data_IF_893382076164
#
_entry.id   IF_893382076164
#
_cell.length_a   1.000
_cell.length_b   1.000
_cell.length_c   1.000
_cell.angle_alpha   90.00
_cell.angle_beta   90.00
_cell.angle_gamma   90.00
#
_symmetry.space_group_name_H-M   'P 1'
#
loop_
_entity.id
_entity.type
_entity.pdbx_description
1 polymer ?
#
# COMPACT_ATOMS: atom_id res chain seq x y z
N UNK A 1 -13.51 -2.45 7.24
CA UNK A 1 -12.46 -2.82 6.77
C UNK A 1 -12.44 -1.64 5.54
N UNK A 2 -10.65 -1.71 5.29
CA UNK A 2 -10.23 -0.95 4.19
C UNK A 2 -9.38 -1.82 3.17
N UNK A 3 -9.16 -1.77 1.73
CA UNK A 3 -7.85 -2.40 0.83
C UNK A 3 -7.72 -1.04 0.09
N UNK A 4 -6.56 -0.55 -0.01
CA UNK A 4 -5.64 -0.23 -0.99
C UNK A 4 -4.99 -1.12 -2.07
N UNK A 5 -4.77 -0.23 -3.50
CA UNK A 5 -4.27 -1.62 -4.39
C UNK A 5 -3.36 -1.07 -4.96
N UNK A 6 -1.91 -1.11 -4.86
CA UNK A 6 -1.07 -0.41 -4.88
C UNK A 6 0.08 -0.53 -6.35
N UNK A 7 0.17 -0.67 -7.48
CA UNK A 7 1.30 -0.69 -8.39
C UNK A 7 2.84 -0.32 -7.98
N UNK A 8 3.77 -0.96 -7.91
CA UNK A 8 4.92 -0.73 -7.24
C UNK A 8 5.65 -0.68 -8.17
N UNK A 9 6.99 0.23 -8.95
CA UNK A 9 7.80 0.22 -10.01
C UNK A 9 8.84 1.22 -9.94
N UNK A 10 10.07 0.71 -10.46
CA UNK A 10 11.44 1.28 -10.53
C UNK A 10 12.50 0.53 -10.28
N UNK A 11 13.98 0.53 -10.69
CA UNK A 11 14.62 -0.77 -10.00
C UNK A 11 15.61 0.11 -9.27
N UNK A 12 16.13 -0.82 -8.43
CA UNK A 12 17.32 -0.56 -6.94
C UNK A 12 18.65 -0.17 -7.48
N UNK A 13 18.70 1.21 -7.75
CA UNK A 13 19.68 1.61 -8.19
C UNK A 13 20.46 2.81 -7.45
N UNK A 14 21.14 3.47 -7.29
CA UNK A 14 21.97 4.51 -6.30
C UNK A 14 21.17 5.51 -6.68
N UNK A 15 20.69 5.64 -7.88
CA UNK A 15 20.24 7.44 -8.09
C UNK A 15 18.01 6.83 -8.32
N UNK A 16 17.58 5.70 -8.32
CA UNK A 16 16.22 5.37 -8.72
C UNK A 16 16.06 4.56 -7.85
N UNK A 17 14.97 5.46 -6.46
CA UNK A 17 14.01 4.30 -5.62
C UNK A 17 12.63 4.00 -6.18
N UNK A 18 12.23 2.55 -6.14
CA UNK A 18 10.83 2.53 -6.20
C UNK A 18 9.58 3.44 -6.05
N UNK A 19 8.79 3.46 -6.97
CA UNK A 19 7.61 4.20 -6.57
C UNK A 19 6.61 3.73 -5.87
N UNK A 20 4.94 4.09 -6.08
CA UNK A 20 4.38 3.66 -5.36
C UNK A 20 3.07 4.45 -5.86
N UNK A 21 2.35 3.69 -7.08
CA UNK A 21 0.89 4.83 -7.40
C UNK A 21 -0.48 4.19 -6.60
N UNK A 22 -1.66 4.87 -6.48
CA UNK A 22 -2.60 3.85 -5.77
C UNK A 22 -3.56 3.50 -7.19
N UNK A 23 -3.78 2.56 -7.35
CA UNK A 23 -4.75 1.54 -8.18
C UNK A 23 -5.77 1.83 -7.97
N UNK A 24 -6.13 1.30 -6.70
CA UNK A 24 -7.44 1.69 -6.40
C UNK A 24 -7.93 1.65 -5.14
N UNK A 25 -9.38 2.10 -4.21
CA UNK A 25 -9.76 2.19 -2.81
C UNK A 25 -10.39 1.01 -2.60
N UNK A 26 -10.83 0.60 -1.52
CA UNK A 26 -12.10 -0.21 -0.95
C UNK A 26 -12.19 0.04 0.27
N UNK A 27 -13.05 0.53 0.64
CA UNK A 27 -13.69 0.52 2.26
C UNK A 27 -15.50 0.35 2.79
N UNK A 28 -15.56 -0.50 3.33
CA UNK A 28 -17.04 -1.24 3.84
C UNK A 28 -17.02 -2.07 5.06
N UNK A 29 -18.05 -1.86 5.80
CA UNK A 29 -18.88 -2.59 7.03
C UNK A 29 -19.41 -3.78 6.65
N UNK A 30 -18.59 -4.62 6.49
CA UNK A 30 -18.69 -6.04 6.00
C UNK A 30 -18.51 -7.25 6.98
N UNK A 31 -19.69 -8.23 6.96
CA UNK A 31 -18.71 -9.00 7.60
C UNK A 31 -17.88 -10.01 6.95
N UNK A 32 -17.50 -11.34 8.22
CA UNK A 32 -16.54 -11.94 6.91
C UNK A 32 -16.45 -12.68 5.87
N UNK A 33 -17.49 -13.37 5.63
CA UNK A 33 -17.58 -14.34 4.25
C UNK A 33 -17.41 -13.43 3.05
N UNK A 34 -18.22 -12.30 3.42
CA UNK A 34 -18.38 -10.79 2.75
C UNK A 34 -17.20 -10.28 1.91
N UNK A 35 -16.08 -9.96 3.26
CA UNK A 35 -14.87 -9.65 2.84
C UNK A 35 -13.69 -10.34 2.66
N UNK A 36 -13.73 -11.97 2.95
CA UNK A 36 -13.30 -12.99 2.04
C UNK A 36 -13.48 -13.07 0.64
N UNK A 37 -14.92 -12.62 0.00
CA UNK A 37 -15.18 -12.91 -1.10
C UNK A 37 -14.70 -11.42 -2.14
N UNK A 38 -15.19 -10.66 -1.41
CA UNK A 38 -14.10 -9.00 -1.79
C UNK A 38 -13.03 -9.48 -1.75
N UNK A 39 -12.10 -9.73 -1.06
CA UNK A 39 -10.58 -10.25 -0.89
C UNK A 39 -10.08 -10.98 -2.10
N UNK A 40 -10.91 -11.92 -2.34
CA UNK A 40 -10.70 -12.89 -3.79
C UNK A 40 -10.82 -12.60 -4.81
N UNK A 41 -12.08 -11.11 -4.86
CA UNK A 41 -11.98 -10.69 -6.23
C UNK A 41 -11.33 -9.50 -6.58
N UNK A 42 -11.02 -8.80 -5.77
CA UNK A 42 -9.84 -7.82 -5.93
C UNK A 42 -8.31 -8.46 -6.13
N UNK A 43 -8.16 -9.55 -5.88
CA UNK A 43 -7.04 -10.24 -6.07
C UNK A 43 -7.06 -11.11 -7.44
N UNK A 44 -7.91 -10.87 -8.30
CA UNK A 44 -8.01 -11.90 -9.55
C UNK A 44 -8.80 -10.48 -10.48
N UNK A 45 -9.18 -9.51 -10.17
CA UNK A 45 -9.85 -8.75 -11.18
C UNK A 45 -9.49 -7.49 -10.97
N UNK A 46 -8.35 -6.37 -11.44
CA UNK A 46 -8.06 -5.34 -11.77
C UNK A 46 -9.74 -4.11 -11.99
N UNK A 47 -10.29 -4.77 -13.06
CA UNK A 47 -11.15 -4.58 -13.58
C UNK A 47 -12.52 -4.08 -13.30
N UNK A 48 -12.48 -4.57 -12.06
CA UNK A 48 -13.61 -4.94 -10.65
C UNK A 48 -13.47 -3.24 -9.34
N UNK A 49 -12.21 -2.62 -9.78
CA UNK A 49 -11.61 -1.58 -9.26
C UNK A 49 -12.46 -0.27 -9.64
N UNK A 50 -13.58 0.15 -10.48
CA UNK A 50 -14.04 1.64 -10.45
C UNK A 50 -14.01 1.63 -11.72
N UNK A 51 -14.92 2.34 -12.40
CA UNK A 51 -15.27 2.56 -14.02
C UNK A 51 -13.91 3.47 -14.37
N UNK A 52 -13.28 3.08 -14.46
CA UNK A 52 -11.90 3.50 -15.18
C UNK A 52 -11.80 3.14 -16.95
N UNK A 53 -12.10 4.34 -17.62
CA UNK A 53 -11.93 4.10 -19.36
C UNK A 53 -10.70 4.16 -19.48
N UNK A 54 -9.69 4.02 -18.82
CA UNK A 54 -8.36 3.77 -19.11
C UNK A 54 -7.91 2.02 -18.85
N UNK A 55 -8.19 0.96 -19.80
CA UNK A 55 -7.45 -0.54 -19.51
C UNK A 55 -6.33 -0.22 -19.53
N UNK A 56 -6.03 -0.35 -18.05
CA UNK A 56 -5.01 -1.12 -17.45
C UNK A 56 -5.02 -2.46 -18.15
N UNK A 57 -3.82 -2.44 -18.60
CA UNK A 57 -3.91 -4.07 -19.40
C UNK A 57 -4.98 -5.39 -18.66
N UNK A 58 -5.50 -5.45 -19.71
CA UNK A 58 -6.08 -7.07 -18.53
C UNK A 58 -5.69 -8.08 -18.20
N UNK A 59 -5.86 -8.60 -17.28
CA UNK A 59 -4.95 -9.72 -16.93
C UNK A 59 -3.93 -9.28 -15.65
N UNK A 60 -3.76 -8.33 -14.82
CA UNK A 60 -2.89 -8.62 -14.03
C UNK A 60 -3.56 -8.86 -12.68
N UNK A 61 -3.25 -9.94 -12.49
CA UNK A 61 -3.37 -10.78 -10.71
C UNK A 61 -2.50 -9.61 -10.00
N UNK A 62 -2.88 -9.35 -8.28
CA UNK A 62 -2.07 -9.20 -7.40
C UNK A 62 -0.89 -9.76 -7.07
N UNK A 63 0.02 -9.48 -7.17
CA UNK A 63 1.41 -10.46 -6.44
C UNK A 63 1.34 -10.74 -5.65
N UNK A 64 1.07 -10.46 -4.50
CA UNK A 64 0.58 -10.42 -3.55
C UNK A 64 -0.91 -9.64 -2.47
N UNK A 65 -1.74 -10.16 -1.32
CA UNK A 65 -2.30 -9.78 -0.83
C UNK A 65 -1.63 -9.42 0.47
N UNK A 66 -1.32 -8.08 1.23
CA UNK A 66 -1.26 -7.37 2.69
C UNK A 66 -2.28 -7.89 3.37
N UNK A 67 -1.95 -8.31 4.72
CA UNK A 67 -3.34 -8.48 5.37
C UNK A 67 -2.51 -8.01 6.90
N UNK A 68 -3.56 -7.11 7.63
CA UNK A 68 -2.96 -7.47 9.15
C UNK A 68 -3.11 -8.80 9.86
N UNK A 69 -2.34 -8.86 10.31
CA UNK A 69 -2.00 -10.27 10.96
C UNK A 69 -2.70 -10.24 12.55
N UNK A 70 -4.12 -9.67 12.62
CA UNK A 70 -5.05 -9.56 14.19
C UNK A 70 -6.27 -9.93 13.80
N UNK A 71 -7.16 -10.53 14.72
CA UNK A 71 -8.19 -10.83 14.95
C UNK A 71 -8.70 -11.44 13.55
N UNK A 72 -9.42 -10.83 12.91
CA UNK A 72 -9.80 -11.44 11.65
C UNK A 72 -9.36 -11.80 10.67
N UNK A 73 -7.85 -11.35 10.51
CA UNK A 73 -6.60 -11.28 9.09
C UNK A 73 -6.41 -12.53 9.02
N UNK A 74 -6.05 -13.15 10.47
CA UNK A 74 -5.36 -14.54 10.17
C UNK A 74 -6.22 -15.79 9.64
N UNK A 75 -7.88 -15.87 9.91
CA UNK A 75 -8.17 -16.42 9.18
C UNK A 75 -8.44 -16.39 7.68
N UNK A 76 -8.45 -14.86 7.02
CA UNK A 76 -8.20 -14.32 5.95
C UNK A 76 -7.26 -14.74 4.82
N UNK A 77 -5.95 -14.65 5.67
CA UNK A 77 -4.50 -14.73 5.02
C UNK A 77 -4.43 -16.63 4.78
N UNK A 78 -4.96 -17.59 5.49
CA UNK A 78 -4.99 -18.50 5.60
C UNK A 78 -6.34 -19.06 4.33
N UNK A 79 -7.36 -18.39 4.31
CA UNK A 79 -8.58 -18.40 3.06
C UNK A 79 -8.10 -18.58 2.22
N UNK A 80 -7.31 -17.35 2.14
CA UNK A 80 -7.41 -16.58 0.58
C UNK A 80 -5.61 -17.84 -0.18
N UNK A 81 -4.86 -17.97 0.89
CA UNK A 81 -3.57 -19.16 0.31
C UNK A 81 -4.44 -20.33 -0.21
N UNK A 82 -5.10 -20.77 1.16
CA UNK A 82 -6.14 -22.49 0.25
C UNK A 82 -7.23 -22.09 -0.93
N UNK A 83 -7.01 -20.87 -1.19
CA UNK A 83 -7.63 -20.13 -2.93
C UNK A 83 -6.36 -19.99 -3.51
N UNK A 84 -5.51 -20.27 -3.61
CA UNK A 84 -4.41 -20.04 -4.52
C UNK A 84 -4.32 -18.47 -4.59
N UNK A 85 -4.23 -18.11 -3.42
CA UNK A 85 -3.75 -16.61 -3.69
C UNK A 85 -2.96 -16.01 -2.62
N UNK A 86 -1.88 -15.39 -2.89
CA UNK A 86 -0.51 -15.00 -2.18
C UNK A 86 -0.87 -13.98 -1.26
N UNK A 87 -0.86 -14.13 -0.21
CA UNK A 87 -1.56 -13.44 0.97
C UNK A 87 -0.26 -13.70 2.35
N UNK A 88 0.01 -12.16 2.41
CA UNK A 88 1.31 -12.31 3.62
C UNK A 88 0.84 -11.58 4.85
N UNK A 89 0.91 -11.93 6.06
CA UNK A 89 0.71 -11.44 7.55
C UNK A 89 1.31 -10.44 7.53
N UNK A 90 0.93 -8.78 8.16
CA UNK A 90 1.69 -7.84 8.85
C UNK A 90 1.56 -7.89 9.49
N UNK A 91 1.90 -7.40 10.70
CA UNK A 91 1.91 -7.07 12.10
C UNK A 91 2.96 -5.30 12.31
N UNK A 92 2.10 -4.42 12.17
CA UNK A 92 2.58 -3.09 12.29
C UNK A 92 2.93 -3.06 13.33
N UNK A 93 3.98 -2.26 13.84
CA UNK A 93 4.77 -1.84 14.78
C UNK A 93 4.14 -0.62 15.57
N UNK A 94 4.14 -0.06 16.19
CA UNK A 94 3.54 1.38 17.18
C UNK A 94 2.34 1.05 16.90
N UNK A 95 1.81 2.56 17.38
CA UNK A 95 0.22 3.20 17.42
C UNK A 95 -0.14 3.97 15.85
N UNK A 96 -0.96 4.54 15.38
CA UNK A 96 -1.55 4.84 14.14
C UNK A 96 -0.83 6.33 13.95
N UNK A 97 -0.55 7.21 14.89
CA UNK A 97 0.29 8.39 14.68
C UNK A 97 1.68 7.98 14.37
N UNK A 98 2.62 6.84 15.08
CA UNK A 98 4.16 6.94 14.57
C UNK A 98 3.99 5.82 13.11
N UNK A 99 2.69 5.25 12.65
CA UNK A 99 3.64 4.49 11.70
C UNK A 99 2.83 5.43 10.71
N UNK A 100 2.03 6.72 10.50
CA UNK A 100 1.58 7.61 9.70
C UNK A 100 3.75 8.53 9.87
N UNK A 101 3.66 9.07 10.67
CA UNK A 101 5.13 9.82 11.07
C UNK A 101 6.28 8.64 10.37
N UNK A 102 5.98 7.43 10.07
CA UNK A 102 7.40 6.79 9.45
C UNK A 102 6.84 6.53 8.26
N UNK A 103 5.75 6.64 7.64
CA UNK A 103 5.52 6.63 6.35
C UNK A 103 5.65 8.22 5.29
N UNK A 104 5.08 8.93 6.08
CA UNK A 104 5.51 10.54 5.72
C UNK A 104 6.63 11.00 5.14
N UNK A 105 8.07 10.57 5.02
CA UNK A 105 9.46 10.30 4.89
C UNK A 105 9.48 10.02 3.02
N UNK A 106 7.88 8.85 2.87
CA UNK A 106 8.14 8.51 1.27
C UNK A 106 7.31 8.78 0.74
N UNK A 107 6.38 9.77 1.33
CA UNK A 107 5.70 10.73 0.39
C UNK A 107 6.12 11.89 0.30
N UNK A 108 6.79 12.62 1.24
CA UNK A 108 7.48 13.75 0.86
C UNK A 108 9.01 14.21 0.05
N UNK A 109 9.11 12.25 -0.42
CA UNK A 109 10.17 12.57 -1.14
C UNK A 109 9.50 12.10 -2.77
N UNK A 110 8.03 12.26 -2.82
CA UNK A 110 7.39 12.18 -4.19
C UNK A 110 7.63 10.38 -4.47
N UNK A 111 7.66 9.56 -3.81
CA UNK A 111 7.52 8.11 -4.15
C UNK A 111 5.93 7.58 -4.29
N UNK A 112 4.98 8.73 -3.65
CA UNK A 112 3.66 8.32 -3.71
C UNK A 112 3.22 9.07 -4.89
N UNK A 113 1.77 7.77 -5.59
CA UNK A 113 1.45 9.07 -7.06
C UNK A 113 -0.31 8.61 -6.55
N UNK A 114 -0.84 9.28 -7.14
CA UNK A 114 -2.18 9.05 -7.18
C UNK A 114 -2.86 9.48 -8.63
N UNK A 115 -3.63 8.31 -8.63
CA UNK A 115 -3.72 8.83 -10.65
C UNK A 115 -4.86 9.87 -11.15
N UNK A 116 -4.88 10.54 -12.14
CA UNK A 116 -5.63 11.71 -12.68
C UNK A 116 -6.12 10.81 -13.69
N UNK A 117 -7.35 11.89 -14.05
CA UNK A 117 -9.03 11.24 -14.47
C UNK A 117 -8.43 10.89 -16.30
N UNK A 118 -7.50 12.08 -16.76
CA UNK A 118 -6.85 11.70 -18.22
C UNK A 118 -5.13 12.07 -17.76
N UNK A 119 -4.40 11.88 -19.39
CA UNK A 119 -2.95 11.95 -19.05
C UNK A 119 -3.06 13.48 -19.31
N UNK A 120 -2.00 13.57 -18.13
CA UNK A 120 -1.62 15.08 -18.32
C UNK A 120 -2.62 16.08 -17.23
N UNK A 121 -3.73 15.54 -17.07
CA UNK A 121 -4.85 16.13 -16.09
C UNK A 121 -4.08 16.18 -14.98
N UNK A 122 -4.36 17.62 -14.21
CA UNK A 122 -4.57 17.99 -12.88
C UNK A 122 -5.54 17.36 -12.12
N UNK A 123 -6.85 17.30 -12.63
CA UNK A 123 -7.75 16.67 -12.10
C UNK A 123 -7.34 15.12 -11.44
N UNK A 124 -7.68 14.79 -10.17
CA UNK A 124 -7.35 13.15 -9.78
C UNK A 124 -8.80 12.13 -9.75
N UNK A 125 -8.71 11.29 -10.48
CA UNK A 125 -9.54 10.12 -10.41
C UNK A 125 -10.76 10.25 -9.33
N UNK A 126 -12.29 10.15 -8.67
CA UNK A 126 -12.67 10.29 -8.03
C UNK A 126 -12.38 9.32 -6.58
N UNK A 127 -12.03 8.38 -6.93
CA UNK A 127 -11.23 7.19 -5.80
C UNK A 127 -10.00 8.45 -5.16
N UNK A 128 -9.31 8.23 -6.00
CA UNK A 128 -8.03 9.05 -5.46
C UNK A 128 -8.23 10.28 -5.13
N UNK A 129 -9.12 11.11 -5.00
CA UNK A 129 -9.46 12.59 -4.58
C UNK A 129 -10.33 11.84 -3.12
N UNK A 130 -10.95 11.19 -2.74
CA UNK A 130 -11.62 10.59 -1.64
C UNK A 130 -10.30 10.04 -0.89
N UNK A 131 -9.13 9.24 -1.15
CA UNK A 131 -7.83 9.04 -0.41
C UNK A 131 -7.41 9.69 -0.14
N UNK A 132 -7.24 11.00 -1.18
CA UNK A 132 -6.36 12.52 -0.95
C UNK A 132 -6.67 13.22 0.67
N UNK A 133 -8.21 13.07 0.48
CA UNK A 133 -8.97 13.82 1.65
C UNK A 133 -9.45 12.97 2.95
N UNK A 134 -8.92 11.76 2.44
CA UNK A 134 -9.07 10.71 3.88
C UNK A 134 -7.32 11.03 4.43
N UNK A 135 -6.58 11.55 3.79
CA UNK A 135 -5.09 11.25 4.64
C UNK A 135 -4.78 12.35 4.79
N UNK A 136 -4.94 13.84 4.04
CA UNK A 136 -4.78 15.29 4.69
C UNK A 136 -5.58 15.70 5.57
N UNK A 137 -7.36 14.71 6.02
CA UNK A 137 -7.88 14.90 7.39
C UNK A 137 -7.26 14.28 8.33
N UNK A 138 -6.39 13.38 8.51
CA UNK A 138 -5.96 12.73 9.48
C UNK A 138 -4.97 13.34 10.26
N UNK A 139 -4.85 13.55 11.77
CA UNK A 139 -5.71 12.31 12.37
C UNK A 139 -7.37 12.90 12.73
N UNK A 140 -7.89 13.86 12.33
CA UNK A 140 -9.26 14.38 12.90
C UNK A 140 -10.18 14.22 12.02
N UNK A 141 -10.49 13.10 10.56
CA UNK A 141 -10.95 12.59 9.72
C UNK A 141 -12.09 11.51 10.47
N UNK A 142 -13.09 11.40 9.25
CA UNK A 142 -13.66 10.52 10.31
C UNK A 142 -13.88 8.91 9.58
N UNK A 143 -12.84 9.02 8.60
CA UNK A 143 -12.13 7.22 8.57
C UNK A 143 -10.52 7.39 8.90
N UNK A 144 -9.94 6.22 9.67
CA UNK A 144 -8.46 6.21 9.65
C UNK A 144 -8.10 4.66 8.49
N UNK A 145 -9.06 4.15 8.05
CA UNK A 145 -8.91 2.71 7.71
C UNK A 145 -8.08 2.47 6.51
N UNK A 146 -8.37 3.17 5.29
CA UNK A 146 -7.49 3.66 4.28
C UNK A 146 -6.08 4.27 4.56
N UNK A 147 -6.07 5.28 6.10
CA UNK A 147 -4.77 5.61 5.60
C UNK A 147 -4.01 4.80 6.87
N UNK A 148 -4.49 3.32 7.51
CA UNK A 148 -3.72 2.81 8.16
C UNK A 148 -3.83 1.60 7.28
N UNK A 149 -4.39 1.27 5.51
CA UNK A 149 -3.98 0.58 4.98
C UNK A 149 -2.63 0.71 3.85
N UNK A 150 -2.54 2.36 3.80
CA UNK A 150 -1.37 3.18 2.86
C UNK A 150 -0.21 2.53 3.55
N UNK A 151 -0.43 3.23 4.96
CA UNK A 151 0.91 3.11 5.97
C UNK A 151 1.34 1.70 6.20
N UNK A 152 0.76 0.98 6.48
CA UNK A 152 0.84 -0.86 6.25
C UNK A 152 1.37 -1.19 4.88
N UNK A 153 1.07 -0.52 3.92
CA UNK A 153 1.78 -0.92 2.24
C UNK A 153 3.39 -0.20 2.17
N UNK A 154 3.32 1.14 2.47
CA UNK A 154 4.29 1.89 2.57
C UNK A 154 5.62 0.97 3.59
N UNK A 155 5.27 1.03 5.11
CA UNK A 155 5.98 0.17 5.59
C UNK A 155 6.80 -0.86 5.27
N UNK A 156 5.50 -1.58 4.56
CA UNK A 156 6.08 -3.07 4.47
C UNK A 156 7.16 -2.86 3.57
N UNK A 157 7.04 -2.74 2.38
CA UNK A 157 7.66 -2.43 1.24
C UNK A 157 8.84 -1.80 1.41
N UNK A 158 9.12 -0.64 2.71
CA UNK A 158 10.42 0.04 3.39
C UNK A 158 11.09 -1.92 4.10
N UNK A 159 10.72 -2.30 4.62
CA UNK A 159 11.12 -2.97 5.75
C UNK A 159 11.43 -4.28 4.64
N UNK A 160 10.98 -4.45 3.71
CA UNK A 160 11.60 -5.37 2.16
C UNK A 160 12.07 -4.84 1.44
N UNK A 161 12.96 -3.71 1.66
CA UNK A 161 14.08 -2.74 0.77
C UNK A 161 13.35 -2.70 -0.78
N UNK A 162 12.24 -2.58 -0.60
CA UNK A 162 11.83 -2.31 -2.17
C UNK A 162 11.26 -0.59 -2.24
N UNK A 163 11.37 -0.18 -0.83
CA UNK A 163 10.82 1.47 -0.41
C UNK A 163 12.43 1.69 0.04
N UNK A 164 13.22 2.52 -0.48
CA UNK A 164 14.42 3.06 0.38
C UNK A 164 14.53 4.75 0.87
N UNK A 165 14.61 5.16 2.13
CA UNK A 165 14.54 6.56 1.72
C UNK A 165 16.17 6.98 1.99
N UNK A 166 16.73 8.10 1.63
CA UNK A 166 17.77 8.46 1.67
C UNK A 166 18.61 8.04 3.06
N UNK A 167 18.26 8.05 4.43
CA UNK A 167 18.33 8.64 6.20
C UNK A 167 18.71 6.97 5.88
N UNK A 168 17.87 6.02 4.99
CA UNK A 168 18.36 4.59 5.39
C UNK A 168 19.60 4.45 5.31
N UNK A 169 20.20 4.23 3.63
CA UNK A 169 20.81 4.37 3.38
C UNK A 169 22.25 4.88 3.69
N UNK A 170 22.16 5.72 4.69
CA UNK A 170 23.33 6.41 5.18
C UNK A 170 23.59 5.79 6.45
N UNK A 171 22.84 5.18 7.02
CA UNK A 171 23.03 4.10 8.70
C UNK A 171 23.77 3.24 8.07
N UNK A 172 23.34 2.48 6.85
CA UNK A 172 23.34 1.14 6.44
C UNK A 172 24.97 1.54 6.04
N UNK A 173 25.67 2.47 5.65
CA UNK A 173 26.97 2.84 5.46
C UNK A 173 27.73 3.24 6.82
N UNK A 174 27.20 3.99 7.61
CA UNK A 174 27.93 3.63 8.68
C UNK A 174 28.30 2.17 9.77
N UNK A 175 27.17 1.41 9.85
CA UNK A 175 27.26 0.20 10.01
C UNK A 175 28.28 -0.86 9.79
N UNK A 176 28.27 -1.04 7.90
CA UNK A 176 28.79 -1.41 7.50
C UNK A 176 30.57 -1.03 7.95
N UNK A 177 30.73 0.75 7.68
CA UNK A 177 31.88 1.17 7.93
C UNK A 177 32.38 0.73 9.45
N UNK A 178 31.58 0.41 10.47
CA UNK A 178 31.88 0.03 11.83
C UNK A 178 32.55 -1.30 12.26
N UNK A 179 31.70 -2.31 10.90
CA UNK A 179 31.79 -3.27 11.11
C UNK A 179 33.40 -3.89 10.31
N UNK A 180 33.30 -2.91 9.87
CA UNK A 180 35.02 -3.18 8.68
C UNK A 180 36.15 -2.65 9.78
N UNK A 181 35.89 -1.50 11.01
CA UNK A 181 37.05 -1.29 11.86
C UNK A 181 37.41 -2.13 13.46
N UNK A 182 37.06 -3.28 12.94
CA UNK A 182 36.77 -4.57 14.15
C UNK A 182 37.20 -5.61 13.46
#
# INVERSE_FOLDING_TARGET
>A
SACTTWGVWGEKSEDELFKMMLLSTWRDRVGYPELRARAQRLSKDYKDIGEHKNPIPAQRTVDFCLIEAKATGDPLIRDLRLGGIPARGYTPKGDKNARVQRAAPFIECGLIYLPTEEKNSERLTPFAEEFLETVITFPNGESKDLVDSMTQAILYLRDFDALTHRSDVKEEEIITKRKKLY
#
